data_IF_622171725181
#
_entry.id   IF_622171725181
#
_cell.length_a   1.000
_cell.length_b   1.000
_cell.length_c   1.000
_cell.angle_alpha   90.00
_cell.angle_beta   90.00
_cell.angle_gamma   90.00
#
_symmetry.space_group_name_H-M   'P 1'
#
loop_
_entity.id
_entity.type
_entity.pdbx_description
1 polymer ?
#
# COMPACT_ATOMS: atom_id res chain seq x y z
N UNK A 1 -36.04 18.01 -4.46
CA UNK A 1 -35.07 19.02 -3.54
C UNK A 1 -35.64 17.96 -2.04
N UNK A 2 -34.42 17.25 -1.86
CA UNK A 2 -34.36 16.57 -0.81
C UNK A 2 -34.72 17.22 0.39
N UNK A 3 -36.20 16.63 1.45
CA UNK A 3 -36.58 17.15 2.32
C UNK A 3 -35.46 16.67 3.96
N UNK A 4 -35.60 17.93 5.08
CA UNK A 4 -35.70 18.12 6.05
C UNK A 4 -34.32 16.49 6.89
N UNK A 5 -33.21 16.84 6.98
CA UNK A 5 -32.42 16.58 8.13
C UNK A 5 -33.22 16.55 9.68
N UNK A 6 -33.86 15.42 10.52
CA UNK A 6 -34.15 15.69 12.14
C UNK A 6 -34.49 14.59 12.18
N UNK A 7 -33.59 13.62 13.01
CA UNK A 7 -33.72 12.70 14.15
C UNK A 7 -32.42 12.20 14.87
N UNK A 8 -32.35 13.13 16.02
CA UNK A 8 -32.20 12.67 17.84
C UNK A 8 -31.16 11.55 17.37
N UNK A 9 -29.97 11.91 18.23
CA UNK A 9 -29.17 12.49 19.14
C UNK A 9 -29.93 10.94 20.24
N UNK A 10 -28.96 9.91 20.03
CA UNK A 10 -28.48 9.51 21.47
C UNK A 10 -27.03 9.64 22.06
N UNK A 11 -27.28 10.41 22.76
CA UNK A 11 -25.84 10.67 23.76
C UNK A 11 -25.49 8.64 24.27
N UNK A 12 -24.22 8.50 24.41
CA UNK A 12 -23.71 7.88 25.84
C UNK A 12 -22.36 7.38 25.86
N UNK A 13 -21.72 8.72 26.30
CA UNK A 13 -20.05 8.95 27.01
C UNK A 13 -20.15 7.42 27.33
N UNK A 14 -19.13 6.99 26.70
CA UNK A 14 -18.33 5.39 27.48
C UNK A 14 -16.65 6.26 27.34
N UNK A 15 -16.46 7.41 28.90
CA UNK A 15 -15.14 7.06 29.46
C UNK A 15 -14.90 6.27 29.49
N UNK A 16 -13.57 5.47 28.99
CA UNK A 16 -12.78 4.45 29.13
C UNK A 16 -10.98 5.22 28.95
N UNK A 17 -10.08 5.98 29.75
CA UNK A 17 -8.96 5.99 29.41
C UNK A 17 -8.31 5.10 30.43
N UNK A 18 -7.84 4.09 29.93
CA UNK A 18 -6.82 3.09 30.05
C UNK A 18 -5.99 2.68 29.46
N UNK A 19 -4.63 2.58 28.81
CA UNK A 19 -3.63 2.91 29.81
C UNK A 19 -2.20 2.35 28.58
N UNK A 20 -1.24 3.40 28.71
CA UNK A 20 0.08 3.21 28.14
C UNK A 20 0.47 1.95 27.82
N UNK A 21 0.87 1.77 27.00
CA UNK A 21 2.13 0.37 26.82
C UNK A 21 2.57 0.80 25.24
N UNK A 22 3.90 1.89 25.02
CA UNK A 22 4.90 1.84 25.96
C UNK A 22 5.51 0.53 25.21
N UNK A 23 5.92 0.67 23.64
CA UNK A 23 7.14 -0.11 22.94
C UNK A 23 7.30 0.92 21.89
N UNK A 24 8.22 1.77 21.98
CA UNK A 24 9.66 1.56 21.25
C UNK A 24 9.31 1.65 20.40
N UNK A 25 10.15 3.05 19.44
CA UNK A 25 10.76 3.19 18.77
C UNK A 25 11.77 1.79 17.63
N UNK A 26 11.36 0.98 17.51
CA UNK A 26 12.11 0.07 16.77
C UNK A 26 11.37 -1.10 15.57
N UNK A 27 11.58 -0.22 14.42
CA UNK A 27 13.01 -0.88 13.57
C UNK A 27 13.39 0.24 12.30
N UNK A 28 14.06 0.85 13.06
CA UNK A 28 14.49 2.08 12.32
C UNK A 28 15.97 0.83 12.16
N UNK A 29 16.57 -0.01 12.07
CA UNK A 29 18.19 -0.62 11.52
C UNK A 29 18.26 -2.09 10.48
N UNK A 30 18.68 -1.57 9.65
CA UNK A 30 19.25 -2.00 8.36
C UNK A 30 19.58 -3.50 8.22
N UNK A 31 19.00 -4.29 7.50
CA UNK A 31 19.97 -4.98 6.44
C UNK A 31 19.78 -6.61 7.32
N UNK A 32 18.81 -7.19 6.78
CA UNK A 32 19.24 -8.48 6.24
C UNK A 32 18.68 -9.31 5.49
N UNK A 33 19.42 -9.91 4.27
CA UNK A 33 18.12 -10.14 3.16
C UNK A 33 17.59 -10.92 3.41
N UNK A 34 16.74 -11.13 4.08
CA UNK A 34 15.48 -11.56 4.16
C UNK A 34 14.42 -11.18 3.43
N UNK A 35 14.50 -10.52 1.84
CA UNK A 35 13.43 -10.76 1.37
C UNK A 35 12.34 -11.47 1.41
N UNK A 36 11.63 -11.12 2.71
CA UNK A 36 10.25 -12.02 2.98
C UNK A 36 9.55 -12.12 1.68
N UNK A 37 8.86 -12.98 1.49
CA UNK A 37 7.80 -13.27 0.73
C UNK A 37 6.45 -12.06 0.98
N UNK A 38 6.05 -11.32 1.73
CA UNK A 38 5.33 -10.07 2.48
C UNK A 38 6.26 -8.90 1.73
N UNK A 39 7.37 -8.89 1.34
CA UNK A 39 7.99 -7.71 1.09
C UNK A 39 8.22 -7.46 -0.51
N UNK A 40 8.38 -9.31 -0.93
CA UNK A 40 8.27 -9.10 -1.99
C UNK A 40 6.89 -9.02 -2.55
N UNK A 41 6.16 -9.19 -1.93
CA UNK A 41 4.16 -8.93 -2.46
C UNK A 41 4.06 -7.17 -2.31
N UNK A 42 4.43 -6.71 -1.20
CA UNK A 42 4.55 -5.23 -1.45
C UNK A 42 4.99 -4.17 -2.71
N UNK A 43 5.93 -4.85 -2.36
CA UNK A 43 7.02 -4.54 -3.92
C UNK A 43 6.43 -4.46 -5.03
N UNK A 44 6.02 -6.12 -5.65
CA UNK A 44 5.19 -6.74 -6.48
C UNK A 44 3.84 -4.99 -6.34
N UNK A 45 3.16 -5.36 -5.65
CA UNK A 45 1.91 -3.98 -5.83
C UNK A 45 2.39 -2.99 -6.03
N UNK A 46 3.50 -2.48 -5.51
CA UNK A 46 3.77 -0.91 -5.90
C UNK A 46 4.26 -0.61 -7.51
N UNK A 47 4.88 -2.20 -7.91
CA UNK A 47 5.58 -2.18 -9.49
C UNK A 47 4.29 -1.77 -9.96
N UNK A 48 3.37 -2.61 -9.71
CA UNK A 48 1.36 -2.77 -10.62
C UNK A 48 1.31 -1.31 -10.72
N UNK A 49 0.94 -0.87 -9.45
CA UNK A 49 0.31 0.26 -9.85
C UNK A 49 1.44 1.42 -10.12
N UNK A 50 2.42 1.50 -9.98
CA UNK A 50 3.33 2.75 -10.64
C UNK A 50 2.83 2.18 -12.74
N UNK A 51 3.00 0.95 -12.67
CA UNK A 51 2.67 0.57 -14.37
C UNK A 51 1.33 1.04 -14.80
N UNK A 52 0.44 0.87 -13.98
CA UNK A 52 -0.96 1.09 -14.26
C UNK A 52 -1.18 2.37 -14.01
N UNK A 53 -0.50 3.19 -13.35
CA UNK A 53 -0.52 4.56 -13.18
C UNK A 53 -0.18 5.15 -14.59
N UNK A 54 0.92 4.52 -14.66
CA UNK A 54 2.03 5.30 -16.51
C UNK A 54 1.19 4.90 -17.47
N UNK A 55 0.51 3.53 -17.43
CA UNK A 55 -0.11 3.07 -18.83
C UNK A 55 -1.77 3.76 -18.86
N UNK A 56 -2.47 4.22 -17.66
CA UNK A 56 -3.49 5.27 -17.57
C UNK A 56 -3.21 6.09 -18.53
N UNK A 57 -2.19 7.18 -18.19
CA UNK A 57 -1.50 8.01 -18.66
C UNK A 57 -1.66 8.19 -19.94
N UNK A 58 -1.75 9.93 -20.91
CA UNK A 58 -1.55 9.86 -22.00
C UNK A 58 -0.55 9.42 -22.96
N UNK A 59 -0.32 8.49 -23.99
CA UNK A 59 0.55 7.85 -24.60
C UNK A 59 1.69 8.86 -24.81
N UNK A 60 1.63 10.02 -24.55
CA UNK A 60 3.05 10.79 -25.20
C UNK A 60 3.31 11.32 -23.96
N UNK A 61 2.95 10.67 -22.58
CA UNK A 61 3.66 10.63 -21.35
C UNK A 61 4.02 9.21 -21.08
N UNK A 62 3.60 8.41 -21.68
CA UNK A 62 4.38 6.92 -20.98
C UNK A 62 5.67 7.05 -21.40
N UNK A 63 6.40 6.40 -20.46
CA UNK A 63 7.90 5.69 -20.57
C UNK A 63 8.14 4.47 -20.95
N UNK A 64 8.08 3.66 -22.31
CA UNK A 64 7.97 2.11 -22.30
C UNK A 64 8.72 1.70 -21.78
N UNK A 65 10.25 2.50 -21.66
CA UNK A 65 11.73 1.87 -21.35
C UNK A 65 11.20 1.48 -19.71
N UNK A 66 10.37 2.38 -19.09
CA UNK A 66 10.33 1.80 -17.55
C UNK A 66 9.37 1.29 -17.26
N UNK A 67 8.36 1.02 -17.84
CA UNK A 67 7.33 0.22 -17.99
C UNK A 67 7.93 -1.05 -18.46
N UNK A 68 8.60 -1.54 -19.27
CA UNK A 68 9.11 -2.77 -19.54
C UNK A 68 10.34 -3.41 -18.41
N UNK A 69 10.95 -1.80 -18.02
CA UNK A 69 11.43 -2.39 -16.58
C UNK A 69 10.61 -2.94 -15.05
N UNK A 70 9.84 -2.33 -14.86
CA UNK A 70 8.93 -2.50 -13.66
C UNK A 70 8.23 -4.19 -14.54
N UNK A 71 8.07 -4.63 -15.61
CA UNK A 71 7.57 -5.49 -16.24
C UNK A 71 8.11 -6.95 -15.96
N UNK A 72 9.72 -6.43 -16.32
CA UNK A 72 10.83 -7.40 -16.29
C UNK A 72 11.03 -7.93 -14.68
N UNK A 73 10.71 -6.59 -13.45
CA UNK A 73 11.06 -6.75 -12.18
C UNK A 73 9.64 -7.58 -11.24
N UNK A 74 9.01 -7.00 -12.16
CA UNK A 74 7.31 -7.97 -12.04
C UNK A 74 7.56 -9.70 -12.42
N UNK A 75 7.92 -10.05 -13.11
CA UNK A 75 8.07 -11.40 -13.63
C UNK A 75 9.54 -11.91 -12.67
N UNK A 76 10.29 -11.33 -12.37
CA UNK A 76 11.11 -11.86 -11.69
C UNK A 76 10.90 -12.07 -9.90
N UNK A 77 10.19 -10.75 -9.58
CA UNK A 77 9.31 -11.17 -7.93
C UNK A 77 8.46 -12.60 -8.55
N UNK A 78 7.32 -12.46 -9.06
CA UNK A 78 6.87 -13.46 -9.55
C UNK A 78 7.31 -14.85 -9.42
N UNK A 79 8.28 -14.93 -10.50
CA UNK A 79 9.36 -16.60 -10.25
C UNK A 79 9.74 -16.54 -9.05
N UNK A 80 9.63 -15.70 -8.19
CA UNK A 80 10.79 -16.22 -6.79
C UNK A 80 10.09 -16.59 -6.15
N UNK A 81 8.42 -15.53 -5.94
CA UNK A 81 7.15 -16.06 -5.61
C UNK A 81 6.67 -17.29 -5.60
N UNK A 82 7.23 -18.28 -6.80
CA UNK A 82 6.87 -19.66 -7.44
C UNK A 82 5.43 -19.38 -7.73
N UNK A 83 4.84 -18.07 -8.53
CA UNK A 83 3.15 -17.94 -8.73
C UNK A 83 2.92 -18.24 -10.17
#
# INVERSE_FOLDING_TARGET
>A
MYDEIDSGETESVSDNPTQLSSEDSTTLCAASEIIDEDGLLDKLFELESLLEADVQRKPKHQKPALQQQWRDEIEQITLRLHL
#
